data_IF_258944885064
#
_entry.id   IF_258944885064
#
_cell.length_a   1.000
_cell.length_b   1.000
_cell.length_c   1.000
_cell.angle_alpha   90.00
_cell.angle_beta   90.00
_cell.angle_gamma   90.00
#
_symmetry.space_group_name_H-M   'P 1'
#
loop_
_entity.id
_entity.type
_entity.pdbx_description
1 polymer ?
#
# COMPACT_ATOMS: atom_id res chain seq x y z
N UNK A 1 -26.90 29.59 -1.90
CA UNK A 1 -26.17 29.11 -0.58
C UNK A 1 -26.18 27.09 -0.30
N UNK A 2 -25.78 26.42 -1.56
CA UNK A 2 -25.58 25.26 -1.41
C UNK A 2 -24.08 24.99 -1.50
N UNK A 3 -22.96 25.32 -2.13
CA UNK A 3 -22.03 24.98 -2.27
C UNK A 3 -20.74 24.86 -1.37
N UNK A 4 -21.41 25.45 -0.40
CA UNK A 4 -20.50 25.42 0.95
C UNK A 4 -20.18 23.74 2.10
N UNK A 5 -21.17 23.09 1.24
CA UNK A 5 -21.46 21.97 2.18
C UNK A 5 -20.62 20.99 1.48
N UNK A 6 -19.99 20.90 0.58
CA UNK A 6 -18.58 19.81 -0.11
C UNK A 6 -17.65 20.58 0.69
N UNK A 7 -17.15 20.34 1.87
CA UNK A 7 -16.09 20.11 2.32
C UNK A 7 -15.24 18.85 1.42
N UNK A 8 -13.49 19.47 0.88
CA UNK A 8 -13.40 18.61 -0.15
C UNK A 8 -13.34 17.30 0.85
N UNK A 9 -13.75 16.11 0.58
CA UNK A 9 -13.54 14.78 1.11
C UNK A 9 -12.16 14.60 1.74
N UNK A 10 -12.18 14.87 3.28
CA UNK A 10 -10.79 14.45 3.44
C UNK A 10 -10.30 13.08 3.67
N UNK A 11 -11.36 12.14 3.06
CA UNK A 11 -10.99 10.72 3.23
C UNK A 11 -10.85 10.06 1.55
N UNK A 12 -9.89 9.56 1.45
CA UNK A 12 -9.45 8.79 -0.04
C UNK A 12 -9.24 7.48 0.48
N UNK A 13 -9.61 6.50 -0.72
CA UNK A 13 -8.89 5.16 -1.01
C UNK A 13 -7.66 5.28 -1.11
N UNK A 14 -6.92 4.12 0.14
CA UNK A 14 -5.54 4.03 -0.17
C UNK A 14 -5.09 2.45 -0.10
N UNK A 15 -4.13 1.90 -0.83
CA UNK A 15 -3.63 0.60 -0.88
C UNK A 15 -1.97 0.47 -0.18
N UNK A 16 -1.47 1.42 0.79
CA UNK A 16 -0.25 1.62 1.15
C UNK A 16 -0.40 2.70 2.46
N UNK A 17 0.25 2.22 3.50
CA UNK A 17 0.62 3.18 4.44
C UNK A 17 1.51 2.31 5.54
N UNK A 18 2.56 2.95 6.12
CA UNK A 18 3.15 2.77 7.63
C UNK A 18 3.22 1.61 8.10
N UNK A 19 1.87 1.93 8.83
CA UNK A 19 1.10 0.70 10.20
C UNK A 19 0.64 -0.34 9.68
N UNK A 20 0.58 -0.96 8.78
CA UNK A 20 0.35 -2.02 7.33
C UNK A 20 1.68 -3.25 8.19
N UNK A 21 0.52 -4.33 8.51
CA UNK A 21 1.57 -5.67 9.23
C UNK A 21 2.50 -6.28 8.03
N UNK A 22 2.21 -5.85 7.02
CA UNK A 22 3.42 -6.56 5.90
C UNK A 22 4.87 -6.24 5.78
N UNK A 23 5.74 -6.98 5.37
CA UNK A 23 6.98 -7.09 5.58
C UNK A 23 7.44 -7.60 3.87
N UNK A 24 8.57 -6.87 3.45
CA UNK A 24 8.79 -7.63 2.17
C UNK A 24 9.38 -9.30 1.69
N UNK A 25 8.85 -9.52 1.06
CA UNK A 25 9.80 -10.66 0.08
C UNK A 25 11.09 -10.51 0.56
N UNK A 26 11.39 -9.48 -0.32
CA UNK A 26 13.07 -9.60 -0.30
C UNK A 26 13.44 -8.36 0.54
N UNK A 27 14.54 -8.65 1.44
CA UNK A 27 15.48 -8.14 2.32
C UNK A 27 14.77 -7.62 3.75
N UNK A 28 13.31 -8.52 4.23
CA UNK A 28 12.60 -8.63 5.12
C UNK A 28 12.35 -7.03 5.77
N UNK A 29 12.30 -5.52 5.10
CA UNK A 29 11.88 -4.60 5.48
C UNK A 29 10.27 -4.43 5.79
N UNK A 30 9.78 -3.70 7.10
CA UNK A 30 8.42 -3.71 7.34
C UNK A 30 8.23 -2.23 6.70
N UNK A 31 6.62 -2.14 6.51
CA UNK A 31 6.18 -1.24 6.00
C UNK A 31 6.61 0.47 6.18
N UNK A 32 6.68 0.37 8.10
CA UNK A 32 7.53 1.33 9.04
C UNK A 32 8.71 1.71 8.65
N UNK A 33 9.80 0.56 8.44
CA UNK A 33 10.74 0.43 8.64
C UNK A 33 11.53 1.60 6.98
N UNK A 34 10.51 1.15 6.10
CA UNK A 34 10.69 1.76 4.66
C UNK A 34 10.34 3.18 4.53
N UNK A 35 8.83 3.68 5.75
CA UNK A 35 8.54 4.77 5.74
C UNK A 35 9.36 5.48 6.34
N UNK A 36 10.62 5.38 7.16
CA UNK A 36 11.58 5.74 8.15
C UNK A 36 12.91 5.97 7.50
N UNK A 37 13.20 4.76 6.73
CA UNK A 37 13.97 5.27 6.09
C UNK A 37 13.97 6.32 4.79
N UNK A 38 12.78 6.58 3.95
CA UNK A 38 12.64 7.70 3.35
C UNK A 38 12.48 8.93 4.20
N UNK A 39 12.02 8.98 5.16
CA UNK A 39 11.95 10.37 5.74
C UNK A 39 13.28 10.54 6.29
N UNK A 40 13.97 9.86 7.05
CA UNK A 40 15.22 10.21 7.35
C UNK A 40 16.31 10.59 5.85
N UNK A 41 15.95 10.11 4.83
CA UNK A 41 16.69 10.28 3.56
C UNK A 41 16.75 11.64 3.18
N UNK A 42 15.24 11.62 2.83
CA UNK A 42 14.48 12.86 2.60
C UNK A 42 14.32 14.01 2.93
N UNK A 43 13.83 13.92 4.44
CA UNK A 43 13.62 14.77 5.18
C UNK A 43 12.07 15.40 4.78
N UNK A 44 11.42 14.58 4.34
CA UNK A 44 9.76 14.65 3.57
C UNK A 44 8.78 13.85 4.50
N UNK A 45 8.13 13.66 4.28
CA UNK A 45 6.66 12.63 5.11
C UNK A 45 6.63 11.73 4.10
N UNK A 46 6.83 10.66 4.72
CA UNK A 46 6.68 9.47 4.04
C UNK A 46 5.48 9.02 2.56
N UNK A 47 5.06 8.45 1.83
CA UNK A 47 4.22 8.98 0.66
C UNK A 47 3.88 7.72 0.18
N UNK A 48 2.71 6.96 -0.06
CA UNK A 48 1.75 5.87 -0.21
C UNK A 48 2.65 5.32 -1.66
N UNK A 49 3.74 5.97 -2.26
CA UNK A 49 4.12 5.78 -3.71
C UNK A 49 5.17 4.56 -3.01
N UNK A 50 5.64 4.39 -1.72
CA UNK A 50 6.72 3.54 -1.59
C UNK A 50 6.04 1.85 -1.97
N UNK A 51 4.78 1.66 -1.67
CA UNK A 51 3.98 0.90 -2.42
C UNK A 51 4.62 0.82 -3.88
N UNK A 52 5.46 0.85 -4.58
CA UNK A 52 5.74 0.89 -5.69
C UNK A 52 7.19 -0.59 -5.23
N UNK A 53 7.71 -0.74 -4.43
CA UNK A 53 8.66 -1.88 -3.89
C UNK A 53 7.80 -3.12 -4.05
N UNK A 54 6.72 -3.43 -3.58
CA UNK A 54 6.07 -4.37 -4.01
C UNK A 54 6.03 -4.80 -5.66
N UNK A 55 6.08 -3.85 -6.53
CA UNK A 55 6.12 -4.31 -8.02
C UNK A 55 7.46 -4.41 -8.36
N UNK A 56 8.49 -4.13 -7.56
CA UNK A 56 9.57 -4.80 -7.90
C UNK A 56 10.21 -6.30 -7.84
N UNK A 57 9.64 -6.00 -6.23
CA UNK A 57 9.37 -7.68 -5.85
C UNK A 57 8.48 -8.23 -6.76
N UNK A 58 7.60 -8.25 -7.27
CA UNK A 58 7.11 -9.03 -8.21
C UNK A 58 7.82 -9.37 -9.60
N UNK A 59 8.33 -8.73 -10.36
CA UNK A 59 9.44 -8.29 -11.18
C UNK A 59 10.46 -8.89 -10.76
N UNK A 60 10.95 -8.92 -9.62
CA UNK A 60 12.64 -10.08 -9.48
C UNK A 60 11.82 -11.22 -9.24
N UNK A 61 10.61 -11.61 -8.87
CA UNK A 61 9.91 -13.23 -8.28
C UNK A 61 9.59 -13.44 -9.51
N UNK A 62 8.83 -13.27 -10.45
CA UNK A 62 8.78 -13.82 -11.60
C UNK A 62 9.71 -14.10 -12.53
N UNK A 63 10.77 -13.16 -12.70
CA UNK A 63 12.21 -13.82 -13.22
C UNK A 63 12.54 -15.24 -12.57
N UNK A 64 12.95 -14.99 -11.47
CA UNK A 64 13.08 -15.80 -10.67
C UNK A 64 12.46 -16.80 -11.03
N UNK A 65 11.02 -17.01 -10.83
CA UNK A 65 10.32 -18.69 -11.04
C UNK A 65 10.74 -18.74 -12.66
N UNK A 66 10.53 -17.76 -13.67
CA UNK A 66 10.34 -17.65 -14.62
C UNK A 66 12.21 -18.81 -15.41
N UNK A 67 13.24 -18.47 -14.17
CA UNK A 67 14.89 -18.83 -14.52
C UNK A 67 14.84 -18.39 -15.44
N UNK A 68 14.43 -16.93 -16.39
CA UNK A 68 14.69 -17.05 -17.87
C UNK A 68 14.35 -15.04 -18.29
N UNK A 69 14.64 -14.22 -19.10
CA UNK A 69 14.92 -13.26 -18.88
C UNK A 69 14.01 -12.86 -20.03
N UNK A 70 13.67 -14.37 -21.02
CA UNK A 70 12.40 -13.95 -22.38
C UNK A 70 11.14 -13.81 -21.82
N UNK A 71 10.10 -13.33 -22.69
CA UNK A 71 9.18 -12.67 -22.53
C UNK A 71 7.60 -13.44 -22.65
N UNK A 72 8.27 -15.02 -23.09
CA UNK A 72 6.71 -15.84 -23.16
C UNK A 72 7.28 -16.50 -21.51
N UNK A 73 8.21 -16.67 -21.44
CA UNK A 73 8.72 -17.64 -19.97
C UNK A 73 8.17 -16.98 -18.89
N UNK A 74 8.38 -15.62 -18.71
CA UNK A 74 7.82 -14.74 -18.30
C UNK A 74 6.39 -14.44 -18.01
N UNK A 75 5.71 -14.40 -18.93
CA UNK A 75 4.13 -14.59 -19.11
C UNK A 75 3.96 -15.96 -18.36
N UNK A 76 4.04 -16.64 -19.09
CA UNK A 76 4.14 -18.28 -18.06
C UNK A 76 4.53 -18.73 -17.05
N UNK A 77 4.94 -17.65 -16.50
CA UNK A 77 5.59 -17.98 -14.78
C UNK A 77 4.53 -17.08 -13.92
N UNK A 78 4.14 -16.03 -14.51
CA UNK A 78 2.92 -15.11 -13.40
C UNK A 78 1.92 -16.12 -12.74
N UNK A 79 1.26 -17.02 -13.08
CA UNK A 79 0.26 -17.63 -12.74
C UNK A 79 0.85 -18.78 -11.48
N UNK A 80 1.96 -18.83 -10.71
CA UNK A 80 3.02 -19.37 -10.06
C UNK A 80 3.38 -18.16 -9.18
N UNK A 81 3.45 -17.09 -9.22
CA UNK A 81 3.66 -15.88 -8.57
C UNK A 81 2.51 -16.64 -7.15
N UNK A 82 3.18 -16.38 -6.41
CA UNK A 82 2.65 -16.22 -4.44
C UNK A 82 3.61 -15.92 -3.58
N UNK A 83 3.09 -15.09 -2.67
CA UNK A 83 4.52 -14.22 -1.98
C UNK A 83 3.50 -12.80 -1.38
N UNK A 84 4.32 -12.71 0.05
CA UNK A 84 3.92 -11.69 0.76
C UNK A 84 4.63 -10.50 0.36
N UNK A 85 4.61 -9.57 0.07
CA UNK A 85 4.65 -8.39 0.13
C UNK A 85 4.60 -6.91 0.93
N UNK A 86 5.24 -6.05 1.36
CA UNK A 86 4.95 -5.01 1.57
C UNK A 86 3.51 -4.37 1.31
N UNK A 87 2.46 -4.31 0.63
CA UNK A 87 1.49 -4.16 -0.04
C UNK A 87 0.03 -5.75 0.90
N UNK A 88 0.44 -6.42 1.26
CA UNK A 88 -0.04 -7.83 1.19
C UNK A 88 0.47 -9.00 0.31
N UNK A 89 -0.32 -9.78 0.03
CA UNK A 89 -0.21 -10.76 -0.57
C UNK A 89 -0.33 -10.60 -1.99
N UNK A 90 0.83 -11.07 -2.72
CA UNK A 90 0.95 -10.91 -3.76
C UNK A 90 0.10 -12.33 -4.64
N UNK A 91 -0.55 -12.59 -5.03
CA UNK A 91 -1.04 -13.64 -5.80
C UNK A 91 -2.07 -13.53 -7.05
N UNK A 92 -1.07 -14.07 -8.11
CA UNK A 92 -2.01 -13.73 -9.49
C UNK A 92 -2.96 -14.60 -9.61
N UNK A 93 -4.18 -14.21 -10.12
CA UNK A 93 -5.41 -14.61 -10.50
C UNK A 93 -5.61 -14.78 -12.08
N UNK A 94 -5.08 -16.32 -12.72
CA UNK A 94 -4.80 -16.22 -14.12
C UNK A 94 -6.15 -15.39 -14.87
N UNK A 95 -7.31 -16.09 -14.58
CA UNK A 95 -7.98 -15.29 -15.21
C UNK A 95 -8.24 -13.60 -15.07
N UNK A 96 -7.90 -13.38 -14.21
CA UNK A 96 -8.03 -11.55 -14.04
C UNK A 96 -7.18 -10.78 -14.43
N UNK A 97 -5.78 -11.74 -14.51
CA UNK A 97 -4.14 -11.15 -14.91
C UNK A 97 -3.99 -10.01 -13.47
N UNK A 98 -4.85 -10.28 -12.16
CA UNK A 98 -4.53 -9.16 -11.38
C UNK A 98 -4.36 -10.28 -9.75
N UNK A 99 -3.43 -9.24 -8.43
CA UNK A 99 -3.78 -9.43 -7.34
C UNK A 99 -4.61 -9.08 -6.84
N UNK A 100 -5.65 -9.32 -6.04
CA UNK A 100 -6.36 -8.58 -4.99
C UNK A 100 -5.64 -8.08 -4.05
N UNK A 101 -5.56 -6.86 -3.56
CA UNK A 101 -5.11 -6.18 -2.40
C UNK A 101 -6.20 -5.62 -1.54
N UNK A 102 -5.91 -5.44 -0.21
CA UNK A 102 -6.41 -5.22 0.82
C UNK A 102 -6.37 -3.55 0.55
N UNK A 103 -7.93 -2.93 0.53
CA UNK A 103 -8.17 -1.41 0.40
C UNK A 103 -8.70 -0.92 1.53
N UNK A 104 -8.09 -0.12 1.84
CA UNK A 104 -8.83 0.76 3.46
C UNK A 104 -9.09 2.47 2.95
N UNK A 105 -10.19 2.92 3.78
CA UNK A 105 -10.31 4.09 4.17
C UNK A 105 -9.30 4.86 4.74
N UNK A 106 -8.30 5.83 4.22
CA UNK A 106 -7.51 6.62 4.78
C UNK A 106 -8.65 8.40 5.30
N UNK A 107 -8.09 8.96 6.50
CA UNK A 107 -8.38 10.23 6.44
C UNK A 107 -7.41 11.02 6.97
N UNK A 108 -6.93 12.46 5.89
CA UNK A 108 -6.51 13.27 6.10
C UNK A 108 -6.33 14.00 7.45
N UNK A 109 -5.59 13.92 8.68
CA UNK A 109 -5.89 14.27 9.85
C UNK A 109 -4.72 15.15 10.43
N UNK A 110 -5.20 16.61 11.20
CA UNK A 110 -4.00 17.33 11.26
C UNK A 110 -2.95 17.07 12.57
N UNK A 111 -1.81 17.53 12.20
CA UNK A 111 -0.56 16.77 13.30
C UNK A 111 0.41 18.10 13.22
N UNK A 112 1.13 18.14 14.80
CA UNK A 112 2.23 19.07 14.54
C UNK A 112 3.55 18.95 13.86
N UNK A 113 3.27 17.59 13.13
CA UNK A 113 4.58 17.22 12.56
C UNK A 113 5.02 18.25 11.82
N UNK A 114 6.10 18.23 10.89
CA UNK A 114 6.47 19.97 9.76
C UNK A 114 5.44 19.63 8.63
N UNK A 115 5.10 18.41 8.06
CA UNK A 115 4.26 18.64 6.95
C UNK A 115 2.80 18.30 7.37
N UNK A 116 2.15 19.25 8.18
CA UNK A 116 0.76 19.41 8.70
C UNK A 116 -0.23 18.35 8.52
N UNK A 117 0.04 17.51 8.13
CA UNK A 117 -1.43 16.77 7.62
C UNK A 117 -0.46 15.18 7.66
N UNK A 118 -1.66 14.09 8.34
CA UNK A 118 -1.29 12.56 8.21
C UNK A 118 -2.58 11.97 7.29
N UNK A 119 -2.07 11.01 6.60
CA UNK A 119 -3.09 10.29 5.91
C UNK A 119 -3.35 8.88 7.04
N UNK A 120 -4.35 9.07 7.88
CA UNK A 120 -4.43 7.66 8.67
C UNK A 120 -5.36 7.18 8.65
N UNK A 121 -5.22 5.69 8.40
CA UNK A 121 -6.44 4.55 8.39
C UNK A 121 -7.86 4.73 9.09
N UNK A 122 -9.01 4.83 8.74
CA UNK A 122 -10.00 5.05 9.43
C UNK A 122 -10.86 4.24 9.37
N UNK A 123 -10.90 3.05 8.55
CA UNK A 123 -11.63 2.11 7.99
C UNK A 123 -11.46 1.01 7.20
N UNK A 124 -11.15 -0.17 7.54
CA UNK A 124 -11.03 -1.38 6.59
C UNK A 124 -12.09 -2.35 7.05
N UNK A 125 -12.05 -2.89 5.75
CA UNK A 125 -13.02 -4.47 5.92
C UNK A 125 -12.04 -5.74 6.37
N UNK A 126 -11.14 -5.53 6.26
CA UNK A 126 -9.87 -6.65 6.68
C UNK A 126 -9.74 -6.26 7.70
N UNK A 127 -9.83 -7.46 9.13
CA UNK A 127 -9.91 -6.95 10.24
C UNK A 127 -8.41 -7.45 11.02
N UNK A 128 -7.36 -7.81 10.06
CA UNK A 128 -5.47 -7.74 10.28
C UNK A 128 -5.66 -5.93 9.98
N UNK A 129 -5.65 -5.21 9.21
CA UNK A 129 -5.33 -3.93 9.11
C UNK A 129 -5.96 -3.14 10.24
N UNK A 130 -6.13 -2.15 11.30
CA UNK A 130 -6.54 -1.82 12.61
C UNK A 130 -6.19 -0.44 12.19
N UNK A 131 -7.45 0.46 12.27
CA UNK A 131 -7.83 1.51 11.72
C UNK A 131 -6.44 2.74 12.98
N UNK A 132 -5.85 3.18 12.53
CA UNK A 132 -5.15 4.09 13.08
C UNK A 132 -5.39 5.49 13.63
N UNK A 133 -6.80 5.68 13.49
CA UNK A 133 -7.81 7.15 13.83
C UNK A 133 -9.34 6.65 13.86
N UNK A 134 -10.20 7.63 14.58
CA UNK A 134 -11.23 7.21 14.62
C UNK A 134 -11.72 8.44 14.08
N UNK A 135 -12.86 8.01 12.99
CA UNK A 135 -13.42 8.84 11.85
C UNK A 135 -13.57 9.93 12.71
N UNK A 136 -13.29 11.10 12.06
CA UNK A 136 -13.91 12.12 12.51
C UNK A 136 -15.05 13.03 11.86
N UNK A 137 -15.59 12.40 10.89
CA UNK A 137 -16.74 12.74 10.63
C UNK A 137 -17.86 11.52 9.94
N UNK A 138 -19.01 11.60 10.50
CA UNK A 138 -19.84 10.43 10.27
C UNK A 138 -20.21 10.57 8.75
N UNK A 139 -19.75 9.09 8.23
CA UNK A 139 -20.93 8.40 6.83
C UNK A 139 -22.08 8.80 7.19
N UNK A 140 -22.92 8.97 5.91
CA UNK A 140 -24.21 9.93 6.41
C UNK A 140 -25.33 8.46 6.75
#
# INVERSE_FOLDING_TARGET
MLLSLIKPSISCMSLWHPSLPYKSFYGGRTCASLADEWMSETGKAWTEMLSTYSWAETACRVIEIAESLDPEKINQAFPNVDFMSISGRVKIIPEYHCSPSPFYVIQWVKTNKPWVWEAEIVWCADPSIKPTHDIIFPLP
#
